data_IF_299310905480
#
_entry.id   IF_299310905480
#
_cell.length_a   1.000
_cell.length_b   1.000
_cell.length_c   1.000
_cell.angle_alpha   90.00
_cell.angle_beta   90.00
_cell.angle_gamma   90.00
#
_symmetry.space_group_name_H-M   'P 1'
#
loop_
_entity.id
_entity.type
_entity.pdbx_description
1 polymer ?
#
# COMPACT_ATOMS: atom_id res chain seq x y z
N UNK A 1 21.07 6.59 -10.97
CA UNK A 1 20.36 6.74 -12.24
C UNK A 1 19.52 5.48 -11.75
N UNK A 2 19.50 4.90 -11.01
CA UNK A 2 18.00 3.96 -10.57
C UNK A 2 16.64 4.96 -10.37
N UNK A 3 16.54 6.18 -9.47
CA UNK A 3 15.71 6.94 -9.47
C UNK A 3 15.22 7.36 -10.93
N UNK A 4 15.49 7.78 -11.98
CA UNK A 4 14.70 7.98 -12.97
C UNK A 4 14.00 6.77 -13.47
N UNK A 5 14.64 5.53 -13.47
CA UNK A 5 14.30 4.34 -14.04
C UNK A 5 12.55 3.90 -12.84
N UNK A 6 12.97 4.13 -12.26
CA UNK A 6 11.61 3.96 -10.71
C UNK A 6 10.62 5.02 -11.46
N UNK A 7 10.81 6.70 -11.21
CA UNK A 7 9.79 7.09 -11.79
C UNK A 7 8.81 7.28 -12.86
N UNK A 8 9.91 6.73 -14.33
CA UNK A 8 9.51 6.39 -15.22
C UNK A 8 8.35 5.40 -15.18
N UNK A 9 8.74 4.21 -14.48
CA UNK A 9 8.13 2.89 -14.26
C UNK A 9 6.82 2.99 -13.29
N UNK A 10 6.98 3.86 -12.08
CA UNK A 10 5.83 4.49 -11.48
C UNK A 10 4.65 5.16 -12.06
N UNK A 11 5.19 5.97 -13.12
CA UNK A 11 4.39 6.97 -13.55
C UNK A 11 3.11 6.98 -14.02
N UNK A 12 2.24 5.35 -14.26
CA UNK A 12 0.72 5.26 -14.53
C UNK A 12 1.00 3.68 -14.35
N UNK A 13 0.71 3.67 -12.62
CA UNK A 13 0.68 2.46 -12.40
C UNK A 13 -1.16 1.87 -12.15
N UNK A 14 -1.29 0.67 -12.96
CA UNK A 14 -2.18 -0.20 -12.62
C UNK A 14 -2.88 -0.61 -10.82
N UNK A 15 -3.77 0.09 -10.38
CA UNK A 15 -3.99 -0.29 -8.62
C UNK A 15 -5.55 -0.99 -8.67
N UNK A 16 -5.53 -2.31 -8.09
CA UNK A 16 -6.40 -2.94 -8.07
C UNK A 16 -6.83 -3.37 -6.42
N UNK A 17 -7.70 -3.19 -6.06
CA UNK A 17 -8.60 -2.40 -4.67
C UNK A 17 -9.88 -3.59 -4.45
N UNK A 18 -9.62 -4.77 -3.70
CA UNK A 18 -10.90 -5.51 -2.92
C UNK A 18 -10.50 -5.01 -1.69
N UNK A 19 -12.10 -5.25 -1.33
CA UNK A 19 -12.88 -5.06 0.09
C UNK A 19 -13.39 -5.89 0.46
N UNK A 20 -13.53 -6.28 1.57
CA UNK A 20 -14.45 -7.64 2.33
C UNK A 20 -14.72 -6.85 3.69
N UNK A 21 -16.02 -6.01 3.84
CA UNK A 21 -15.86 -5.18 5.74
C UNK A 21 -14.52 -4.48 5.74
N UNK A 22 -13.67 -5.41 6.51
CA UNK A 22 -12.40 -4.41 7.56
C UNK A 22 -11.13 -5.39 6.79
N UNK A 23 -11.21 -5.93 5.83
CA UNK A 23 -9.92 -6.93 4.99
C UNK A 23 -10.14 -5.95 3.70
N UNK A 24 -8.60 -5.81 3.51
CA UNK A 24 -8.60 -5.09 2.27
C UNK A 24 -7.00 -5.44 1.67
N UNK A 25 -7.63 -5.71 0.38
CA UNK A 25 -5.98 -6.21 -0.52
C UNK A 25 -6.17 -5.41 -1.59
N UNK A 26 -4.70 -4.76 -1.62
CA UNK A 26 -4.47 -3.67 -2.42
C UNK A 26 -3.22 -4.05 -3.59
N UNK A 27 -3.13 -4.08 -4.66
CA UNK A 27 -2.17 -4.58 -5.97
C UNK A 27 -2.16 -3.27 -6.92
N UNK A 28 -0.75 -2.72 -6.59
CA UNK A 28 -0.21 -1.79 -7.51
C UNK A 28 1.05 -2.69 -8.42
N UNK A 29 0.39 -2.68 -9.80
CA UNK A 29 1.22 -3.16 -10.94
C UNK A 29 1.79 -1.97 -11.96
N UNK A 30 2.87 -1.65 -11.91
CA UNK A 30 3.68 -0.83 -12.53
C UNK A 30 4.82 -1.73 -13.23
N UNK A 31 4.91 -0.97 -14.41
CA UNK A 31 5.75 -2.01 -15.52
C UNK A 31 7.45 -2.84 -14.97
N UNK A 32 7.60 -1.68 -13.59
CA UNK A 32 9.01 -2.57 -13.28
C UNK A 32 8.73 -3.48 -11.91
N UNK A 33 7.61 -3.38 -11.15
CA UNK A 33 7.35 -4.06 -9.81
C UNK A 33 5.74 -3.88 -9.67
N UNK A 34 5.67 -5.38 -9.07
CA UNK A 34 4.19 -5.52 -8.39
C UNK A 34 4.39 -5.69 -7.12
N UNK A 35 3.45 -4.99 -6.43
CA UNK A 35 3.55 -4.94 -4.97
C UNK A 35 1.94 -5.72 -4.95
N UNK A 36 2.26 -6.65 -3.54
CA UNK A 36 0.77 -6.68 -2.79
C UNK A 36 0.86 -6.53 -1.70
N UNK A 37 -0.44 -5.57 -1.38
CA UNK A 37 -0.64 -6.01 0.48
C UNK A 37 -2.34 -6.64 0.50
N UNK A 38 -2.00 -7.06 1.95
CA UNK A 38 -3.05 -7.44 2.34
C UNK A 38 -3.33 -7.00 4.13
N UNK A 39 -4.49 -6.42 4.13
CA UNK A 39 -4.74 -5.88 5.54
C UNK A 39 -6.07 -5.64 6.27
N UNK A 40 -6.23 -5.72 7.87
CA UNK A 40 -7.14 -5.82 8.12
C UNK A 40 -7.12 -4.15 9.35
N UNK A 41 -8.06 -3.55 8.99
CA UNK A 41 -8.05 -2.34 9.83
C UNK A 41 -8.56 -2.77 11.22
N UNK A 42 -7.27 -2.33 11.88
CA UNK A 42 -7.26 -1.81 13.28
C UNK A 42 -6.10 -2.99 14.07
N UNK A 43 -5.71 -4.09 12.65
CA UNK A 43 -4.45 -4.99 13.55
C UNK A 43 -3.41 -4.35 12.35
N UNK A 44 -1.82 -4.71 13.30
CA UNK A 44 -1.12 -4.32 13.22
C UNK A 44 -0.19 -5.33 11.92
N UNK A 45 0.20 -4.62 10.86
CA UNK A 45 0.80 -5.56 9.98
C UNK A 45 2.33 -5.73 9.80
N UNK A 46 2.57 -6.26 9.13
CA UNK A 46 3.96 -5.72 8.81
C UNK A 46 4.38 -5.47 7.02
N UNK A 47 4.69 -4.51 6.87
CA UNK A 47 4.66 -4.19 4.93
C UNK A 47 6.46 -4.24 4.76
N UNK A 48 7.25 -4.89 3.44
CA UNK A 48 8.31 -4.28 2.73
C UNK A 48 8.05 -2.87 2.26
N UNK A 49 8.72 -2.06 2.58
CA UNK A 49 8.63 -1.02 1.70
C UNK A 49 9.53 -1.09 0.12
N UNK A 50 9.89 -0.64 -0.86
CA UNK A 50 10.04 -0.78 -1.99
C UNK A 50 11.77 -0.07 -1.91
N UNK A 51 12.56 0.30 -0.89
CA UNK A 51 13.69 0.32 -0.60
C UNK A 51 14.41 -0.95 0.39
N UNK A 52 13.15 -2.37 0.46
CA UNK A 52 13.64 -3.27 1.08
C UNK A 52 13.56 -3.28 2.78
N UNK A 53 12.61 -2.20 3.48
CA UNK A 53 12.65 -2.29 4.97
C UNK A 53 11.49 -2.93 5.19
N UNK A 54 11.96 -3.69 6.53
CA UNK A 54 10.48 -4.58 7.32
C UNK A 54 9.61 -3.29 7.99
N UNK A 55 8.70 -2.50 7.72
CA UNK A 55 7.86 -1.42 8.64
C UNK A 55 7.10 -2.07 9.12
N UNK A 56 6.41 -1.80 10.11
CA UNK A 56 5.27 -2.28 11.00
C UNK A 56 4.19 -0.80 11.14
N UNK A 57 2.81 -1.40 10.78
CA UNK A 57 2.14 -0.36 10.87
C UNK A 57 0.85 -1.11 11.49
N UNK A 58 -0.19 0.26 11.20
CA UNK A 58 -1.43 0.12 11.74
C UNK A 58 -2.48 0.68 10.64
N UNK A 59 -3.50 0.02 10.78
CA UNK A 59 -4.65 0.64 9.31
C UNK A 59 -5.88 1.37 10.52
N UNK A 60 -5.50 2.57 10.71
CA UNK A 60 -6.66 3.27 11.59
C UNK A 60 -7.66 3.75 10.58
N UNK A 61 -8.91 3.53 11.55
CA UNK A 61 -10.26 4.27 11.17
C UNK A 61 -10.24 5.45 11.15
N UNK A 62 -9.62 6.62 10.34
CA UNK A 62 -10.04 7.57 10.51
C UNK A 62 -11.32 8.44 10.30
N UNK A 63 -11.97 8.58 11.55
CA UNK A 63 -13.69 9.63 11.21
C UNK A 63 -13.07 10.43 10.39
N UNK A 64 -13.84 11.23 9.37
CA UNK A 64 -13.69 11.99 8.65
C UNK A 64 -14.24 13.31 9.94
N UNK A 65 -14.91 13.22 10.96
CA UNK A 65 -15.19 14.78 11.75
C UNK A 65 -14.36 14.30 12.97
N UNK A 66 -12.88 14.80 13.21
CA UNK A 66 -12.21 14.57 14.23
C UNK A 66 -13.07 15.47 15.82
N UNK A 67 -13.29 14.48 16.29
CA UNK A 67 -13.40 15.19 18.02
C UNK A 67 -15.21 14.49 18.14
N UNK A 68 -14.89 14.03 19.59
CA UNK A 68 -15.65 13.80 20.86
C UNK A 68 -17.14 12.93 20.66
#
# INVERSE_FOLDING_TARGET
>A
MLRKVAVAAASKPHVEIRQSGEHFYIKTSTTVRTTEINFTIGEEFTEETVDGRKCRLSALRTSPWGGK
#
